data_IF_652281042339
#
_entry.id   IF_652281042339
#
_cell.length_a   1.000
_cell.length_b   1.000
_cell.length_c   1.000
_cell.angle_alpha   90.00
_cell.angle_beta   90.00
_cell.angle_gamma   90.00
#
_symmetry.space_group_name_H-M   'P 1'
#
loop_
_entity.id
_entity.type
_entity.pdbx_description
1 polymer ?
#
# COMPACT_ATOMS: atom_id res chain seq x y z
N UNK A 1 27.57 2.59 20.73
CA UNK A 1 26.49 2.27 20.67
C UNK A 1 26.71 2.29 18.97
N UNK A 2 25.81 1.68 17.69
CA UNK A 2 26.01 1.53 16.64
C UNK A 2 25.04 2.75 16.41
N UNK A 3 25.59 3.82 15.05
CA UNK A 3 24.97 4.86 14.44
C UNK A 3 23.70 4.48 14.25
N UNK A 4 22.76 5.22 14.62
CA UNK A 4 20.90 4.69 14.15
C UNK A 4 20.95 4.43 12.70
N UNK A 5 20.54 3.65 12.19
CA UNK A 5 21.10 3.51 10.71
C UNK A 5 21.55 2.12 9.97
N UNK A 6 22.36 1.73 11.13
CA UNK A 6 23.30 1.03 10.47
C UNK A 6 22.90 -0.44 10.53
N UNK A 7 22.24 -0.73 11.73
CA UNK A 7 21.53 -2.12 11.90
C UNK A 7 20.40 -2.75 10.31
N UNK A 8 19.44 -1.11 10.00
CA UNK A 8 18.53 -1.40 8.75
C UNK A 8 19.35 -1.48 7.42
N UNK A 9 20.10 -0.69 7.28
CA UNK A 9 21.24 -0.71 5.76
C UNK A 9 21.47 -2.58 6.40
N UNK A 10 22.11 -3.02 7.38
CA UNK A 10 22.12 -4.13 7.53
C UNK A 10 21.53 -5.84 6.89
N UNK A 11 19.95 -5.14 7.63
CA UNK A 11 18.98 -6.11 7.63
C UNK A 11 18.51 -6.33 6.15
N UNK A 12 18.66 -4.84 5.54
CA UNK A 12 18.14 -4.84 4.09
C UNK A 12 18.89 -5.57 3.68
N UNK A 13 19.93 -5.01 3.34
CA UNK A 13 21.31 -5.84 2.77
C UNK A 13 21.49 -7.46 2.63
N UNK A 14 21.04 -8.39 4.20
CA UNK A 14 21.22 -9.76 3.95
C UNK A 14 19.00 -9.81 3.40
N UNK A 15 18.05 -9.52 3.58
CA UNK A 15 16.89 -9.66 2.99
C UNK A 15 17.39 -9.73 1.58
N UNK A 16 17.69 -8.70 1.02
CA UNK A 16 18.21 -8.81 -0.41
C UNK A 16 19.49 -10.10 -0.76
N UNK A 17 20.12 -10.43 -0.20
CA UNK A 17 20.79 -11.42 -0.62
C UNK A 17 19.49 -13.05 -0.38
N UNK A 18 19.13 -12.75 0.73
CA UNK A 18 17.97 -13.76 1.05
C UNK A 18 16.59 -13.71 -0.44
N UNK A 19 16.94 -13.05 -1.41
CA UNK A 19 15.95 -13.04 -2.89
C UNK A 19 14.65 -11.75 -2.24
N UNK A 20 14.59 -11.53 -0.94
CA UNK A 20 13.07 -10.11 -0.74
C UNK A 20 13.33 -8.86 -1.58
N UNK A 21 12.45 -9.00 -2.52
CA UNK A 21 12.60 -7.62 -2.90
C UNK A 21 12.60 -8.29 -4.75
N UNK A 22 12.88 -9.24 -4.75
CA UNK A 22 13.06 -9.88 -6.49
C UNK A 22 11.63 -10.33 -6.67
N UNK A 23 11.16 -10.53 -8.31
CA UNK A 23 10.21 -11.28 -8.91
C UNK A 23 9.38 -12.63 -8.16
N UNK A 24 10.37 -13.36 -7.79
CA UNK A 24 9.43 -14.92 -6.71
C UNK A 24 9.72 -14.63 -5.63
N UNK A 25 9.62 -13.14 -4.67
CA UNK A 25 9.54 -12.76 -3.05
C UNK A 25 9.84 -11.15 -3.13
N UNK A 26 8.44 -10.37 -3.84
CA UNK A 26 8.15 -8.95 -4.17
C UNK A 26 7.86 -8.79 -2.64
N UNK A 27 8.75 -7.92 -2.39
CA UNK A 27 8.50 -6.81 -0.90
C UNK A 27 6.73 -6.75 -0.81
N UNK A 28 5.95 -6.81 0.35
CA UNK A 28 4.75 -6.61 0.87
C UNK A 28 4.50 -5.46 0.90
N UNK A 29 4.87 -4.13 -0.23
CA UNK A 29 4.32 -2.61 0.14
C UNK A 29 3.16 -2.63 1.48
N UNK A 30 3.67 -1.20 1.87
CA UNK A 30 3.45 -1.05 3.40
C UNK A 30 2.49 -2.29 4.31
N UNK A 31 3.23 -3.44 3.86
CA UNK A 31 3.56 -4.56 4.96
C UNK A 31 1.95 -5.13 4.91
N UNK A 32 1.06 -4.81 3.48
CA UNK A 32 -0.05 -5.44 2.88
C UNK A 32 0.17 -6.70 2.28
N UNK A 33 -1.13 -8.02 2.66
CA UNK A 33 -0.93 -9.13 1.80
C UNK A 33 -1.88 -9.05 1.39
N UNK A 34 -1.91 -9.63 0.06
CA UNK A 34 -3.06 -9.97 -0.72
C UNK A 34 -3.85 -11.02 -0.55
N UNK A 35 -3.68 -12.28 -0.34
CA UNK A 35 -4.17 -12.91 -0.09
C UNK A 35 -4.98 -13.47 1.42
N UNK A 36 -4.08 -12.47 1.93
CA UNK A 36 -5.19 -12.28 3.26
C UNK A 36 -5.74 -11.20 3.22
N UNK A 37 -5.91 -10.38 2.81
CA UNK A 37 -6.98 -9.30 2.82
C UNK A 37 -8.20 -9.86 1.85
N UNK A 38 -7.31 -10.41 0.84
CA UNK A 38 -8.65 -11.11 -0.33
C UNK A 38 -9.54 -12.36 1.07
N UNK A 39 -8.69 -13.17 1.38
CA UNK A 39 -9.64 -13.35 2.10
C UNK A 39 -10.95 -13.35 3.60
N UNK A 40 -10.23 -12.65 4.27
CA UNK A 40 -10.87 -12.02 5.52
C UNK A 40 -12.04 -10.86 4.23
N UNK A 41 -12.15 -10.44 3.04
CA UNK A 41 -12.98 -9.86 2.57
C UNK A 41 -14.17 -10.92 2.19
N UNK A 42 -13.55 -11.93 1.49
CA UNK A 42 -14.73 -13.06 1.26
C UNK A 42 -15.09 -13.78 2.49
N UNK A 43 -14.28 -13.63 3.48
CA UNK A 43 -15.19 -14.94 5.17
C UNK A 43 -16.59 -13.88 5.17
N UNK A 44 -16.30 -12.50 5.09
CA UNK A 44 -17.01 -11.48 5.94
C UNK A 44 -17.86 -10.77 5.12
N UNK A 45 -18.05 -11.48 3.45
CA UNK A 45 -18.90 -10.86 2.51
C UNK A 45 -18.94 -9.13 2.32
N UNK A 46 -17.43 -9.08 2.66
CA UNK A 46 -17.50 -7.21 2.60
C UNK A 46 -16.49 -6.97 1.07
N UNK A 47 -16.70 -5.81 1.26
CA UNK A 47 -15.60 -5.00 -0.21
C UNK A 47 -14.56 -4.47 0.38
N UNK A 48 -13.99 -4.74 -0.34
CA UNK A 48 -11.72 -4.73 0.57
C UNK A 48 -12.05 -2.61 -0.11
N UNK A 49 -11.57 -1.85 1.08
CA UNK A 49 -11.22 -0.61 1.16
C UNK A 49 -10.44 -0.60 1.67
N UNK A 50 -9.39 0.20 0.85
CA UNK A 50 -8.11 0.52 0.91
C UNK A 50 -7.37 1.42 1.98
N UNK A 51 -7.69 0.87 3.05
CA UNK A 51 -6.67 2.30 4.75
C UNK A 51 -5.48 2.77 3.86
N UNK A 52 -4.66 2.27 3.21
CA UNK A 52 -3.43 2.89 2.94
C UNK A 52 -3.53 3.76 1.65
N UNK A 53 -4.16 3.50 0.71
CA UNK A 53 -5.30 4.63 -0.34
C UNK A 53 -6.41 4.84 -0.51
N UNK A 54 -6.99 5.14 0.66
CA UNK A 54 -7.91 5.48 0.62
C UNK A 54 -9.31 6.50 -0.22
N UNK A 55 -10.30 5.99 -0.57
CA UNK A 55 -11.18 6.79 -1.77
C UNK A 55 -11.48 8.40 -1.48
N UNK A 56 -10.82 9.34 -1.03
CA UNK A 56 -10.75 10.60 0.07
C UNK A 56 -10.15 11.41 -1.33
N UNK A 57 -10.08 12.98 -0.60
CA UNK A 57 -9.50 13.71 -1.51
C UNK A 57 -7.57 13.51 -1.52
N UNK A 58 -7.04 12.79 -0.13
CA UNK A 58 -5.64 12.71 -0.03
C UNK A 58 -5.12 11.87 -0.80
N UNK A 59 -5.97 11.04 -1.57
CA UNK A 59 -5.18 10.12 -2.55
C UNK A 59 -5.66 10.31 -3.90
N UNK A 60 -6.18 11.51 -3.73
CA UNK A 60 -6.20 12.39 -5.48
C UNK A 60 -4.75 13.30 -5.31
N UNK A 61 -4.64 13.91 -4.56
CA UNK A 61 -3.28 14.69 -4.78
C UNK A 61 -3.59 16.10 -4.36
N UNK A 62 -2.43 16.85 -4.19
CA UNK A 62 -2.57 18.81 -4.10
C UNK A 62 -2.59 19.12 -5.56
N UNK A 63 -3.36 19.97 -6.01
CA UNK A 63 -3.25 20.54 -7.31
C UNK A 63 -3.45 20.30 -8.27
N UNK A 64 -3.62 18.73 -8.34
CA UNK A 64 -4.58 17.88 -9.64
C UNK A 64 -5.92 18.99 -10.25
N UNK A 65 -6.78 19.04 -9.69
CA UNK A 65 -8.07 19.22 -10.15
C UNK A 65 -8.28 20.58 -8.74
N UNK A 66 -9.19 21.70 -9.57
CA UNK A 66 -9.91 22.80 -9.09
C UNK A 66 -10.64 22.66 -7.94
N UNK A 67 -10.60 23.20 -6.93
CA UNK A 67 -11.48 22.76 -5.41
C UNK A 67 -12.95 22.56 -5.67
N UNK A 68 -13.50 23.17 -7.03
CA UNK A 68 -14.69 23.34 -7.53
C UNK A 68 -14.99 21.78 -8.05
N UNK A 69 -13.61 21.18 -8.79
CA UNK A 69 -13.89 19.89 -9.53
C UNK A 69 -13.79 18.64 -8.48
N UNK A 70 -12.63 18.81 -7.70
CA UNK A 70 -12.54 18.23 -6.66
C UNK A 70 -13.49 17.57 -5.28
N UNK A 71 -14.67 18.42 -5.45
CA UNK A 71 -15.47 18.23 -4.78
C UNK A 71 -17.13 17.37 -5.50
N UNK A 72 -16.28 17.25 -6.83
CA UNK A 72 -17.29 16.55 -7.09
C UNK A 72 -17.04 15.04 -8.18
N UNK A 73 -15.73 15.08 -7.72
CA UNK A 73 -15.38 13.40 -7.82
C UNK A 73 -16.10 12.20 -6.86
N UNK A 74 -16.53 11.24 -7.83
CA UNK A 74 -17.20 10.22 -7.22
C UNK A 74 -15.86 8.75 -7.46
N UNK A 75 -15.63 8.44 -6.00
CA UNK A 75 -15.03 7.05 -6.12
C UNK A 75 -15.77 5.51 -7.22
N UNK A 76 -15.91 5.17 -7.62
CA UNK A 76 -16.53 4.32 -8.34
C UNK A 76 -15.79 2.73 -8.80
N UNK A 77 -16.43 1.61 -8.61
CA UNK A 77 -15.91 0.09 -9.00
C UNK A 77 -16.56 -0.19 -10.25
N UNK A 78 -15.28 -0.64 -10.96
CA UNK A 78 -15.92 -1.59 -11.86
C UNK A 78 -16.94 -2.65 -11.40
N UNK A 79 -18.30 -2.38 -12.79
CA UNK A 79 -19.36 -3.77 -12.81
C UNK A 79 -18.88 -5.07 -12.96
#
# INVERSE_FOLDING_TARGET
>A
MPPPGVCLNIMEARQRQDGYGCFANPERFLNQDYQQLEQYCNIRGVRYIDDMFPPNRKSIGEGILKPSDLKRVVWLRPA
#
